data_IF_329007431969
#
_entry.id   IF_329007431969
#
_cell.length_a   1.000
_cell.length_b   1.000
_cell.length_c   1.000
_cell.angle_alpha   90.00
_cell.angle_beta   90.00
_cell.angle_gamma   90.00
#
_symmetry.space_group_name_H-M   'P 1'
#
loop_
_entity.id
_entity.type
_entity.pdbx_description
1 polymer ?
#
# COMPACT_ATOMS: atom_id res chain seq x y z
N UNK A 1 20.19 -18.88 0.25
CA UNK A 1 19.97 -18.24 -0.71
C UNK A 1 19.40 -19.09 -1.95
N UNK A 2 19.14 -19.06 -3.12
CA UNK A 2 19.33 -19.75 -3.85
C UNK A 2 19.56 -18.31 -5.14
N UNK A 3 20.52 -18.39 -6.08
CA UNK A 3 20.71 -17.36 -6.92
C UNK A 3 19.87 -16.67 -7.89
N UNK A 4 18.95 -17.70 -7.77
CA UNK A 4 17.49 -17.29 -8.19
C UNK A 4 16.72 -16.21 -7.61
N UNK A 5 16.50 -16.35 -6.59
CA UNK A 5 16.03 -15.63 -5.39
C UNK A 5 16.21 -14.53 -5.48
N UNK A 6 17.70 -14.12 -5.45
CA UNK A 6 18.19 -12.86 -5.58
C UNK A 6 17.84 -11.83 -6.62
N UNK A 7 17.89 -13.23 -7.64
CA UNK A 7 17.35 -12.52 -9.23
C UNK A 7 16.30 -11.55 -8.78
N UNK A 8 15.27 -12.56 -8.55
CA UNK A 8 13.96 -12.10 -8.75
C UNK A 8 13.67 -11.18 -7.25
N UNK A 9 14.35 -10.82 -6.33
CA UNK A 9 14.01 -9.84 -5.30
C UNK A 9 14.64 -8.30 -6.25
N UNK A 10 15.88 -8.71 -7.08
CA UNK A 10 16.03 -7.19 -7.71
C UNK A 10 15.03 -7.15 -8.80
N UNK A 11 14.39 -7.97 -9.51
CA UNK A 11 13.59 -7.68 -10.48
C UNK A 11 12.03 -6.74 -9.78
N UNK A 12 11.88 -7.42 -8.44
CA UNK A 12 10.89 -6.63 -7.44
C UNK A 12 10.87 -5.62 -7.37
N UNK A 13 12.40 -5.22 -6.97
CA UNK A 13 12.53 -3.97 -6.61
C UNK A 13 12.65 -3.21 -7.73
N UNK A 14 13.65 -3.25 -8.97
CA UNK A 14 13.24 -2.48 -10.29
C UNK A 14 11.92 -1.99 -10.70
N UNK A 15 11.11 -2.92 -10.71
CA UNK A 15 9.54 -2.43 -11.40
C UNK A 15 9.12 -1.39 -9.87
N UNK A 16 8.92 -1.90 -8.74
CA UNK A 16 8.52 -0.57 -7.24
C UNK A 16 9.62 0.88 -8.10
N UNK A 17 11.32 0.45 -8.29
CA UNK A 17 11.74 1.35 -8.22
C UNK A 17 11.43 2.14 -9.61
N UNK A 18 11.13 1.41 -11.12
CA UNK A 18 10.39 1.93 -12.38
C UNK A 18 9.13 2.50 -12.04
N UNK A 19 8.00 2.78 -11.04
CA UNK A 19 6.80 3.03 -10.67
C UNK A 19 7.40 4.19 -10.24
N UNK A 20 7.94 4.59 -8.93
CA UNK A 20 8.61 5.42 -8.37
C UNK A 20 9.23 6.44 -9.37
N UNK A 21 9.59 5.99 -10.20
CA UNK A 21 10.50 7.14 -10.90
C UNK A 21 9.68 7.41 -12.40
N UNK A 22 8.90 6.60 -12.73
CA UNK A 22 8.06 6.93 -13.82
C UNK A 22 6.73 8.13 -13.35
N UNK A 23 6.51 8.18 -11.87
CA UNK A 23 5.63 8.93 -11.02
C UNK A 23 6.33 10.45 -10.53
N UNK A 24 7.56 10.20 -10.53
CA UNK A 24 7.94 11.42 -10.02
C UNK A 24 8.77 12.22 -11.43
N UNK A 25 9.13 11.66 -12.42
CA UNK A 25 9.40 12.06 -13.97
C UNK A 25 7.98 12.62 -14.87
N UNK A 26 7.06 12.12 -14.58
CA UNK A 26 5.73 12.29 -14.91
C UNK A 26 5.54 11.53 -16.29
N UNK A 27 6.36 10.25 -16.52
CA UNK A 27 6.36 9.69 -17.47
C UNK A 27 4.96 8.69 -17.71
N UNK A 28 4.14 9.20 -17.74
CA UNK A 28 2.66 8.53 -17.58
C UNK A 28 2.28 7.19 -18.27
N UNK A 29 3.02 6.97 -19.75
CA UNK A 29 2.53 6.20 -20.78
C UNK A 29 3.11 5.55 -19.78
N UNK A 30 4.70 4.99 -19.13
CA UNK A 30 5.13 3.87 -17.99
C UNK A 30 4.17 3.54 -17.18
N UNK A 31 4.12 4.46 -16.32
CA UNK A 31 3.34 4.42 -15.06
C UNK A 31 1.71 3.69 -15.12
N UNK A 32 1.32 3.94 -16.36
CA UNK A 32 -0.32 3.62 -16.73
C UNK A 32 0.20 1.75 -17.32
N UNK A 33 1.10 1.28 -17.79
CA UNK A 33 1.25 0.17 -18.46
C UNK A 33 1.93 -0.84 -16.73
N UNK A 34 2.83 -0.25 -15.77
CA UNK A 34 2.85 -0.60 -14.82
C UNK A 34 1.78 -0.97 -13.58
N UNK A 35 0.93 -0.11 -13.86
CA UNK A 35 -0.40 -0.12 -13.29
C UNK A 35 -1.00 -0.99 -13.56
N UNK A 36 -1.65 -1.04 -15.03
CA UNK A 36 -2.42 -2.52 -15.51
C UNK A 36 -1.45 -3.42 -14.87
N UNK A 37 -0.44 -3.93 -15.24
CA UNK A 37 0.45 -5.28 -15.06
C UNK A 37 0.28 -5.65 -13.34
N UNK A 38 0.33 -4.52 -12.67
CA UNK A 38 0.51 -4.05 -11.17
C UNK A 38 -1.66 -5.21 -10.69
N UNK A 39 -2.63 -4.16 -11.45
CA UNK A 39 -3.57 -4.99 -11.58
C UNK A 39 -4.23 -6.47 -11.89
N UNK A 40 -3.37 -6.60 -13.20
CA UNK A 40 -3.72 -7.93 -13.87
C UNK A 40 -3.52 -9.17 -12.74
N UNK A 41 -2.31 -8.71 -12.08
CA UNK A 41 -1.05 -9.65 -11.19
C UNK A 41 -2.66 -9.76 -9.78
N UNK A 42 -2.71 -8.52 -9.05
CA UNK A 42 -3.52 -9.19 -7.95
C UNK A 42 -4.94 -9.16 -8.38
N UNK A 43 -5.82 -9.06 -9.97
CA UNK A 43 -6.90 -9.66 -10.11
C UNK A 43 -6.39 -10.98 -10.15
N UNK A 44 -5.91 -11.78 -10.38
CA UNK A 44 -5.16 -12.91 -10.89
C UNK A 44 -5.36 -14.04 -9.24
N UNK A 45 -4.60 -13.00 -8.38
CA UNK A 45 -4.15 -13.57 -7.45
C UNK A 45 -5.61 -13.82 -6.25
N UNK A 46 -6.19 -12.49 -6.75
CA UNK A 46 -7.31 -13.15 -5.86
C UNK A 46 -8.58 -13.81 -6.80
N UNK A 47 -8.44 -13.88 -7.71
CA UNK A 47 -9.22 -15.19 -8.32
C UNK A 47 -8.94 -16.27 -7.54
N UNK A 48 -7.99 -16.61 -7.72
CA UNK A 48 -7.18 -17.76 -7.49
C UNK A 48 -7.52 -18.01 -5.99
N UNK A 49 -7.96 -17.06 -5.04
CA UNK A 49 -8.25 -17.55 -3.49
C UNK A 49 -9.91 -17.17 -3.55
N UNK A 50 -10.54 -16.81 -4.06
CA UNK A 50 -12.00 -16.81 -3.66
C UNK A 50 -12.97 -17.61 -5.31
N UNK A 51 -11.81 -18.05 -5.94
CA UNK A 51 -13.10 -18.87 -7.38
C UNK A 51 -14.03 -19.43 -7.18
N UNK A 52 -14.28 -20.14 -6.04
CA UNK A 52 -15.26 -20.98 -5.55
C UNK A 52 -16.44 -20.30 -4.70
N UNK A 53 -16.35 -18.69 -4.89
CA UNK A 53 -17.63 -17.97 -4.20
C UNK A 53 -17.32 -16.90 -4.98
N UNK A 54 -18.30 -16.74 -5.98
CA UNK A 54 -18.43 -15.56 -7.27
C UNK A 54 -18.60 -14.23 -6.87
N UNK A 55 -19.36 -14.12 -5.75
CA UNK A 55 -19.90 -12.51 -5.44
C UNK A 55 -18.54 -11.83 -4.88
N UNK A 56 -17.87 -12.83 -3.97
CA UNK A 56 -16.46 -11.97 -3.50
C UNK A 56 -14.99 -12.10 -4.57
N UNK A 57 -15.14 -13.14 -5.50
CA UNK A 57 -14.47 -12.61 -7.00
C UNK A 57 -14.95 -11.15 -7.27
N UNK A 58 -16.27 -10.91 -7.69
CA UNK A 58 -16.87 -10.27 -8.43
C UNK A 58 -16.18 -8.56 -7.51
N UNK A 59 -16.68 -8.75 -6.50
CA UNK A 59 -16.45 -7.86 -5.25
C UNK A 59 -14.72 -6.92 -5.33
N UNK A 60 -13.45 -8.06 -5.15
CA UNK A 60 -12.44 -7.97 -5.34
C UNK A 60 -11.67 -7.38 -6.51
N UNK A 61 -12.29 -8.00 -7.51
CA UNK A 61 -12.46 -7.28 -8.69
C UNK A 61 -12.34 -5.84 -8.97
N UNK A 62 -13.92 -5.24 -8.31
CA UNK A 62 -14.69 -4.12 -8.29
C UNK A 62 -13.32 -2.90 -7.18
N UNK A 63 -12.99 -3.78 -5.80
CA UNK A 63 -12.65 -3.03 -4.93
C UNK A 63 -10.83 -2.95 -5.84
N UNK A 64 -10.34 -3.80 -6.64
CA UNK A 64 -8.76 -3.82 -6.90
C UNK A 64 -8.95 -2.78 -8.11
N UNK A 65 -9.58 -2.52 -8.99
CA UNK A 65 -10.05 -1.94 -10.08
C UNK A 65 -10.51 -0.23 -9.53
N UNK A 66 -11.33 -0.06 -8.36
CA UNK A 66 -11.38 1.04 -7.95
C UNK A 66 -10.08 2.12 -7.44
N UNK A 67 -9.03 0.58 -6.91
CA UNK A 67 -7.78 1.18 -5.87
C UNK A 67 -6.71 2.14 -7.27
N UNK A 68 -6.75 1.23 -8.43
CA UNK A 68 -5.77 1.16 -9.32
C UNK A 68 -6.21 2.74 -10.27
N UNK A 69 -7.21 2.81 -10.51
CA UNK A 69 -7.60 3.71 -11.30
C UNK A 69 -7.69 4.99 -10.36
N UNK A 70 -8.03 5.28 -8.97
CA UNK A 70 -8.11 6.47 -8.05
C UNK A 70 -6.11 6.94 -8.57
N UNK A 71 -5.39 5.46 -8.26
CA UNK A 71 -3.60 5.69 -8.78
C UNK A 71 -3.45 6.76 -9.54
N UNK A 72 -4.35 6.17 -11.20
CA UNK A 72 -4.05 6.46 -12.35
C UNK A 72 -4.61 8.13 -12.23
N UNK A 73 -5.81 8.16 -11.62
CA UNK A 73 -6.46 9.71 -12.21
C UNK A 73 -5.25 10.44 -10.99
N UNK A 74 -4.93 10.53 -9.84
CA UNK A 74 -3.93 11.15 -9.05
C UNK A 74 -3.21 11.34 -10.02
N UNK A 75 -2.28 10.40 -10.73
CA UNK A 75 -1.05 10.80 -11.08
C UNK A 75 -1.38 11.91 -12.64
N UNK A 76 -2.85 11.32 -13.50
CA UNK A 76 -2.86 12.19 -14.21
C UNK A 76 -3.48 13.86 -14.22
N UNK A 77 -3.94 14.04 -12.80
CA UNK A 77 -4.36 15.29 -12.10
C UNK A 77 -3.65 16.11 -11.64
N UNK A 78 -2.60 15.57 -10.69
CA UNK A 78 -1.81 16.12 -9.69
C UNK A 78 -0.30 16.26 -10.30
N UNK A 79 -0.08 17.31 -10.59
CA UNK A 79 0.87 17.51 -11.02
C UNK A 79 1.80 18.33 -10.37
N UNK A 80 3.13 18.43 -9.99
CA UNK A 80 4.14 16.82 -10.81
C UNK A 80 3.44 15.81 -9.75
N UNK A 81 3.85 14.38 -10.14
CA UNK A 81 3.40 12.90 -9.32
C UNK A 81 4.07 12.84 -8.44
N UNK A 82 4.46 13.58 -7.21
CA UNK A 82 5.07 13.76 -6.09
C UNK A 82 3.92 13.51 -5.18
N UNK A 83 2.68 13.75 -5.17
CA UNK A 83 1.68 13.46 -4.04
C UNK A 83 1.78 12.02 -4.34
N UNK A 84 1.79 11.18 -5.30
CA UNK A 84 1.83 9.62 -5.12
C UNK A 84 3.25 9.10 -4.38
N UNK A 85 4.43 10.28 -4.82
CA UNK A 85 5.53 9.60 -3.84
C UNK A 85 5.03 10.15 -2.20
N UNK A 86 4.78 11.24 -1.99
CA UNK A 86 4.35 11.46 -0.55
C UNK A 86 3.16 10.65 -0.30
N UNK A 87 2.27 10.12 -0.82
CA UNK A 87 1.53 8.62 -0.03
C UNK A 87 2.41 7.63 -0.18
N UNK A 88 3.05 6.92 -1.08
CA UNK A 88 3.79 5.84 -1.19
C UNK A 88 4.94 5.50 0.28
N UNK A 89 5.23 7.22 0.49
CA UNK A 89 6.02 7.28 1.56
C UNK A 89 5.64 7.15 3.17
N UNK A 90 4.11 7.20 3.05
CA UNK A 90 3.36 7.49 4.21
C UNK A 90 2.82 5.72 4.52
N UNK A 91 2.86 5.17 3.82
CA UNK A 91 2.57 3.67 3.56
C UNK A 91 4.15 2.69 3.66
N UNK A 92 5.17 3.24 3.45
CA UNK A 92 6.05 1.81 3.82
C UNK A 92 6.81 2.58 4.93
N UNK A 93 6.81 4.02 5.03
CA UNK A 93 7.17 4.00 6.64
C UNK A 93 6.09 3.62 7.66
N UNK A 94 4.74 3.45 7.30
CA UNK A 94 3.74 2.38 8.08
C UNK A 94 4.08 1.17 8.40
N UNK A 95 4.97 0.68 7.19
CA UNK A 95 5.37 -0.85 7.66
C UNK A 95 6.53 -1.49 8.03
N UNK A 96 7.31 -0.36 7.52
CA UNK A 96 8.51 -0.12 8.48
C UNK A 96 8.91 -0.07 9.71
N UNK A 97 7.97 1.17 10.60
CA UNK A 97 8.28 1.49 11.75
C UNK A 97 7.00 -0.11 12.50
N UNK A 98 5.81 -0.30 11.85
CA UNK A 98 5.11 -1.53 12.20
C UNK A 98 5.69 -2.76 12.65
N UNK A 99 6.87 -2.78 12.11
CA UNK A 99 7.75 -3.96 11.81
C UNK A 99 8.76 -3.86 13.02
N UNK A 100 9.88 -2.86 12.98
CA UNK A 100 10.42 -2.14 13.87
C UNK A 100 9.50 -2.16 15.60
N UNK A 101 8.56 -1.37 15.37
CA UNK A 101 7.86 -0.95 16.73
C UNK A 101 7.42 -1.97 17.11
N UNK A 102 6.83 -3.14 16.61
CA UNK A 102 6.26 -4.32 17.38
C UNK A 102 7.33 -5.63 17.32
N UNK A 103 8.51 -5.48 16.78
CA UNK A 103 9.90 -6.01 17.20
C UNK A 103 10.43 -5.75 18.65
N UNK A 104 10.44 -4.04 18.58
CA UNK A 104 11.42 -3.31 19.69
C UNK A 104 10.50 -3.70 21.05
N UNK A 105 8.98 -3.01 21.16
CA UNK A 105 8.12 -2.65 22.33
C UNK A 105 7.35 -4.08 22.56
N UNK A 106 7.18 -5.16 21.61
CA UNK A 106 6.58 -6.43 21.57
C UNK A 106 5.38 -6.24 22.08
N UNK A 107 4.16 -6.55 23.15
CA UNK A 107 3.06 -7.03 23.31
C UNK A 107 2.14 -7.71 22.82
N UNK A 108 0.68 -7.33 22.97
CA UNK A 108 -0.46 -7.99 22.71
C UNK A 108 -0.55 -7.96 20.83
N UNK A 109 -0.32 -9.24 20.76
CA UNK A 109 -1.10 -9.53 18.95
C UNK A 109 -2.34 -9.01 18.79
N UNK A 110 -1.99 -8.17 17.68
CA UNK A 110 -3.33 -7.58 17.18
C UNK A 110 -4.45 -8.34 16.18
N UNK A 111 -3.97 -9.30 16.09
CA UNK A 111 -4.91 -10.76 15.23
C UNK A 111 -4.56 -11.95 15.13
N UNK A 112 -4.34 -12.58 16.06
CA UNK A 112 -3.79 -13.46 16.74
C UNK A 112 -3.60 -15.02 15.33
N UNK A 113 -5.11 -14.98 14.99
CA UNK A 113 -5.29 -15.97 13.81
C UNK A 113 -5.06 -15.77 12.26
N UNK A 114 -5.05 -14.19 12.10
CA UNK A 114 -4.77 -13.70 10.93
C UNK A 114 -3.65 -13.26 10.45
N UNK A 115 -2.64 -12.63 11.16
CA UNK A 115 -1.72 -12.37 11.14
C UNK A 115 -0.91 -12.49 12.67
N UNK A 116 -0.54 -13.71 12.92
CA UNK A 116 0.61 -13.87 14.56
C UNK A 116 1.60 -12.84 14.53
N UNK A 117 2.04 -12.14 13.49
CA UNK A 117 3.16 -11.05 13.74
C UNK A 117 2.87 -9.80 14.21
N UNK A 118 1.49 -9.49 13.64
CA UNK A 118 1.31 -8.24 13.96
C UNK A 118 0.50 -7.90 15.83
N UNK A 119 1.27 -6.98 15.81
CA UNK A 119 0.68 -6.73 17.78
C UNK A 119 0.13 -4.39 17.82
N UNK A 120 0.16 -4.38 18.69
CA UNK A 120 -0.39 -3.53 18.86
C UNK A 120 0.30 -2.11 19.02
N UNK A 121 1.61 -2.50 19.73
CA UNK A 121 2.88 -1.50 19.34
C UNK A 121 3.40 -1.10 18.28
N UNK A 122 3.63 -2.31 17.17
CA UNK A 122 3.78 -2.24 16.15
C UNK A 122 2.60 -1.17 15.15
N UNK A 123 1.64 -1.56 14.90
CA UNK A 123 0.42 -0.69 14.75
C UNK A 123 0.37 0.98 15.09
N UNK A 124 0.50 1.27 16.19
CA UNK A 124 0.70 1.98 16.79
C UNK A 124 2.01 3.30 16.33
N UNK A 125 3.09 2.46 16.19
CA UNK A 125 4.16 2.93 15.90
C UNK A 125 4.55 3.48 14.33
N UNK A 126 3.73 2.14 13.44
CA UNK A 126 4.07 2.75 12.01
C UNK A 126 2.58 3.86 11.81
N UNK A 127 1.72 4.08 12.29
CA UNK A 127 0.75 5.19 12.41
C UNK A 127 1.13 6.51 12.66
N UNK A 128 2.21 6.57 13.75
CA UNK A 128 2.83 7.76 14.25
C UNK A 128 4.09 7.97 13.37
N UNK A 129 4.47 7.50 12.87
CA UNK A 129 5.42 7.39 11.87
C UNK A 129 4.88 7.77 10.77
N UNK A 130 3.79 7.33 9.81
CA UNK A 130 3.01 7.95 8.96
C UNK A 130 2.46 9.48 8.83
N UNK A 131 1.94 9.87 10.35
CA UNK A 131 1.61 10.91 10.95
C UNK A 131 2.79 12.15 11.06
N UNK A 132 4.18 11.48 11.42
CA UNK A 132 5.78 12.52 11.11
C UNK A 132 5.61 12.78 10.03
N UNK A 133 5.46 11.62 8.64
CA UNK A 133 6.08 11.84 7.15
C UNK A 133 5.31 12.88 7.05
N UNK A 134 3.49 12.85 7.29
CA UNK A 134 2.68 13.92 6.48
C UNK A 134 3.26 14.76 6.97
N UNK A 135 3.03 15.30 8.05
CA UNK A 135 3.71 16.61 9.20
C UNK A 135 5.31 17.04 8.34
N UNK A 136 5.87 16.55 8.49
CA UNK A 136 7.53 16.68 7.58
C UNK A 136 6.86 17.15 6.31
N UNK A 137 6.14 16.47 5.03
CA UNK A 137 5.67 17.12 4.06
C UNK A 137 5.33 18.34 4.29
N UNK A 138 4.17 18.94 5.01
CA UNK A 138 3.61 19.91 5.63
C UNK A 138 4.24 21.22 5.65
N UNK A 139 5.40 20.53 7.16
CA UNK A 139 5.62 21.72 7.10
C UNK A 139 7.34 22.15 5.97
N UNK A 140 7.38 21.43 5.26
CA UNK A 140 8.52 21.59 4.19
C UNK A 140 8.30 21.70 3.13
N UNK A 141 6.58 22.27 3.20
CA UNK A 141 5.99 22.04 1.60
C UNK A 141 6.70 21.37 0.85
N UNK A 142 7.12 20.08 1.18
CA UNK A 142 7.27 19.02 -0.27
C UNK A 142 6.74 19.08 -1.37
N UNK A 143 5.21 18.62 -1.55
CA UNK A 143 4.09 18.75 -1.53
C UNK A 143 3.07 19.72 -1.84
N UNK A 144 2.79 21.00 -3.02
CA UNK A 144 2.44 22.22 -3.10
C UNK A 144 0.67 21.31 -2.84
N UNK A 145 0.31 20.37 -3.04
CA UNK A 145 -0.78 19.80 -3.40
C UNK A 145 -1.37 19.40 -1.76
N UNK A 146 -0.45 18.59 -1.19
CA UNK A 146 -0.81 18.52 0.39
C UNK A 146 -0.56 19.49 1.14
N UNK A 147 0.07 19.80 1.17
CA UNK A 147 0.11 21.47 1.95
C UNK A 147 -1.00 22.54 1.52
N UNK A 148 -1.19 22.36 0.27
CA UNK A 148 -2.64 23.25 0.33
C UNK A 148 -3.88 22.33 0.82
N UNK A 149 -3.69 20.92 1.13
CA UNK A 149 -4.98 20.36 1.51
C UNK A 149 -4.82 19.83 3.07
N UNK A 150 -3.61 20.10 3.44
CA UNK A 150 -3.51 19.85 5.26
C UNK A 150 -3.47 21.30 5.54
N UNK A 151 -4.63 21.74 6.77
CA UNK A 151 -4.63 23.20 6.93
C UNK A 151 -4.41 23.69 7.90
N UNK A 152 -3.14 22.57 8.85
CA UNK A 152 -2.76 22.96 10.28
C UNK A 152 -1.86 21.20 10.35
N UNK A 153 -0.76 22.08 11.54
CA UNK A 153 0.28 20.70 11.86
C UNK A 153 -0.42 19.46 12.39
N UNK A 154 -1.94 19.67 12.77
CA UNK A 154 -2.43 18.37 13.53
C UNK A 154 -3.38 18.05 12.43
N UNK A 155 -3.85 18.84 11.40
CA UNK A 155 -4.21 18.00 10.36
C UNK A 155 -3.78 17.63 9.85
N UNK A 156 -2.30 17.60 9.36
CA UNK A 156 -0.97 16.68 8.56
C UNK A 156 -0.81 15.43 9.48
N UNK A 157 -0.55 15.58 10.97
CA UNK A 157 -0.29 14.54 11.64
C UNK A 157 -1.46 13.42 11.53
N UNK A 158 -2.64 13.57 11.50
CA UNK A 158 -3.49 13.31 11.77
C UNK A 158 -4.25 12.54 10.60
N UNK A 159 -4.10 13.04 9.29
CA UNK A 159 -3.80 13.03 7.91
C UNK A 159 -3.35 11.19 7.62
N UNK A 160 -1.94 11.17 8.13
CA UNK A 160 -0.82 10.66 8.21
C UNK A 160 -1.13 9.04 8.90
N UNK A 161 -1.88 9.24 10.28
CA UNK A 161 -1.76 8.73 10.79
C UNK A 161 -3.54 7.74 10.35
N UNK A 162 -4.64 8.56 9.86
CA UNK A 162 -5.54 7.96 9.21
C UNK A 162 -5.38 7.14 7.65
N UNK A 163 -4.64 7.40 7.13
CA UNK A 163 -3.73 6.90 5.72
C UNK A 163 -3.33 5.37 6.34
N UNK A 164 -2.28 5.45 7.44
CA UNK A 164 -1.30 4.25 7.85
C UNK A 164 -2.66 3.13 8.60
N UNK A 165 -3.41 3.84 9.34
CA UNK A 165 -4.45 2.84 10.00
C UNK A 165 -5.17 2.24 8.52
N UNK A 166 -6.08 2.64 7.53
CA UNK A 166 -6.63 2.34 6.85
C UNK A 166 -5.64 1.04 5.69
N UNK A 167 -4.70 1.34 5.36
CA UNK A 167 -3.46 0.68 5.02
C UNK A 167 -3.37 -0.39 5.66
N UNK A 168 -3.17 -0.68 6.82
CA UNK A 168 -3.35 -1.68 7.85
C UNK A 168 -4.49 -2.81 7.98
N UNK A 169 -5.48 -2.11 8.00
CA UNK A 169 -6.48 -2.23 8.22
C UNK A 169 -7.21 -3.39 6.09
N UNK A 170 -6.58 -2.99 5.00
CA UNK A 170 -6.64 -3.61 4.41
C UNK A 170 -5.24 -4.49 4.02
N UNK A 171 -4.51 -4.60 4.33
CA UNK A 171 -3.45 -6.05 4.51
C UNK A 171 -4.09 -6.70 5.35
N UNK A 172 -4.62 -6.21 6.38
CA UNK A 172 -5.55 -7.07 7.65
C UNK A 172 -6.62 -8.33 6.54
N UNK A 173 -7.34 -7.11 5.55
CA UNK A 173 -8.13 -7.90 4.74
C UNK A 173 -7.93 -8.52 3.90
N UNK A 174 -7.11 -8.65 3.33
CA UNK A 174 -5.92 -9.50 2.33
C UNK A 174 -6.00 -10.76 3.37
N UNK A 175 -5.08 -10.73 4.14
CA UNK A 175 -4.85 -11.85 5.48
C UNK A 175 -5.60 -12.40 5.53
N UNK A 176 -6.89 -11.81 6.00
CA UNK A 176 -8.17 -12.50 6.14
C UNK A 176 -8.14 -13.95 5.12
N UNK A 177 -8.30 -13.35 3.82
CA UNK A 177 -9.01 -14.04 2.66
C UNK A 177 -8.09 -14.89 2.72
N UNK A 178 -6.48 -14.71 3.01
CA UNK A 178 -5.84 -16.00 2.65
C UNK A 178 -5.80 -16.70 3.33
N UNK A 179 -6.15 -16.66 4.68
CA UNK A 179 -6.74 -17.68 5.77
C UNK A 179 -8.08 -18.51 5.41
N UNK A 180 -8.63 -17.60 4.55
CA UNK A 180 -10.19 -18.18 4.11
C UNK A 180 -9.95 -19.38 2.92
N UNK A 181 -8.52 -18.90 2.33
CA UNK A 181 -8.64 -20.03 1.48
C UNK A 181 -6.98 -21.04 1.68
N UNK A 182 -7.01 -21.10 2.73
CA UNK A 182 -6.16 -22.17 3.53
C UNK A 182 -4.34 -21.23 2.83
N UNK A 183 -4.47 -20.48 2.45
CA UNK A 183 -3.30 -19.91 1.82
C UNK A 183 -2.23 -19.10 3.18
N UNK A 184 -1.21 -18.97 2.97
CA UNK A 184 -0.24 -18.03 3.36
C UNK A 184 0.27 -16.90 2.69
N UNK A 185 0.61 -16.94 1.52
CA UNK A 185 0.62 -15.91 0.72
C UNK A 185 -0.15 -16.26 -0.83
N UNK A 186 -0.42 -14.72 -1.19
CA UNK A 186 -1.42 -15.02 -2.20
C UNK A 186 -0.99 -15.79 -4.29
N UNK A 187 0.02 -15.86 -4.06
CA UNK A 187 0.72 -16.63 -4.93
C UNK A 187 2.33 -16.31 -4.82
N UNK A 188 3.04 -16.94 -5.87
CA UNK A 188 4.10 -17.24 -6.00
C UNK A 188 5.08 -16.41 -6.94
N UNK A 189 4.65 -15.30 -7.38
CA UNK A 189 4.97 -14.42 -8.28
C UNK A 189 6.01 -14.05 -8.32
N UNK A 190 6.75 -13.59 -6.91
CA UNK A 190 7.75 -13.10 -6.14
C UNK A 190 8.20 -13.95 -5.36
N UNK A 191 9.32 -14.47 -5.83
CA UNK A 191 9.78 -15.96 -4.99
C UNK A 191 10.40 -15.25 -3.89
N UNK A 192 10.00 -15.80 -2.28
CA UNK A 192 10.22 -15.50 -1.07
C UNK A 192 9.46 -14.48 -0.60
N UNK A 193 8.72 -13.65 -1.59
CA UNK A 193 8.14 -12.32 -0.84
C UNK A 193 6.72 -12.46 -1.22
N UNK A 194 6.05 -13.78 -1.54
CA UNK A 194 4.92 -14.06 -2.06
C UNK A 194 4.18 -13.36 -3.34
N UNK A 195 2.85 -13.09 -3.29
CA UNK A 195 2.02 -13.23 -4.37
C UNK A 195 2.24 -10.83 -5.00
N UNK A 196 2.03 -10.48 -5.96
CA UNK A 196 1.59 -9.16 -6.22
C UNK A 196 0.13 -8.47 -5.24
N UNK A 197 -0.39 -9.13 -5.13
CA UNK A 197 -1.38 -8.72 -4.13
C UNK A 197 -0.57 -8.65 -2.88
N UNK A 198 0.08 -9.59 -2.45
CA UNK A 198 0.73 -9.35 -1.00
C UNK A 198 1.67 -8.18 -0.83
N UNK A 199 2.12 -7.19 -2.03
CA UNK A 199 2.93 -6.23 -2.45
C UNK A 199 1.71 -5.06 -2.13
N UNK A 200 1.09 -5.03 -2.80
CA UNK A 200 -0.25 -4.34 -2.81
C UNK A 200 -1.30 -4.61 -2.30
N UNK A 201 -1.53 -4.90 -1.16
CA UNK A 201 -2.58 -4.94 -0.35
C UNK A 201 -2.92 -3.84 0.21
N UNK A 202 -1.97 -3.36 0.91
CA UNK A 202 -2.44 -1.87 1.71
C UNK A 202 -3.16 -0.47 0.65
N UNK A 203 -2.50 -0.52 -0.02
CA UNK A 203 -3.06 0.41 -1.58
C UNK A 203 -4.80 0.28 -1.83
N UNK A 204 -5.35 -1.69 -1.44
CA UNK A 204 -6.83 -1.59 -2.02
C UNK A 204 -7.80 -0.91 -1.25
N UNK A 205 -7.65 -0.35 0.14
CA UNK A 205 -8.18 0.53 0.66
C UNK A 205 -7.61 2.05 0.89
N UNK A 206 -6.13 1.74 0.95
CA UNK A 206 -6.09 3.30 1.27
C UNK A 206 -5.71 4.35 0.13
N UNK A 207 -5.84 3.75 -1.19
CA UNK A 207 -5.72 4.58 -2.38
C UNK A 207 -6.84 5.58 -2.83
N UNK A 208 -7.96 4.92 -2.35
CA UNK A 208 -9.15 4.98 -2.86
C UNK A 208 -9.82 6.36 -1.69
N UNK A 209 -9.39 6.22 -0.21
CA UNK A 209 -9.24 7.05 0.94
C UNK A 209 -8.29 8.02 0.40
N UNK A 210 -7.14 8.03 -0.02
CA UNK A 210 -6.23 9.31 -0.23
C UNK A 210 -6.86 10.05 -1.30
N UNK A 211 -7.40 9.32 -2.27
CA UNK A 211 -7.73 9.84 -3.66
C UNK A 211 -9.14 10.88 -2.92
N UNK A 212 -9.82 10.17 -2.34
CA UNK A 212 -11.12 11.39 -1.24
C UNK A 212 -10.41 12.28 -0.68
N UNK A 213 -9.55 12.45 -0.18
CA UNK A 213 -9.07 13.75 1.00
C UNK A 213 -8.34 14.34 0.08
N UNK A 214 -7.86 14.11 -1.14
CA UNK A 214 -7.02 15.27 -1.75
C UNK A 214 -7.81 15.39 -3.05
N UNK A 215 -8.87 15.10 -3.56
CA UNK A 215 -9.12 15.68 -4.83
C UNK A 215 -10.60 15.62 -4.84
N UNK A 216 -11.33 15.41 -3.84
CA UNK A 216 -12.79 15.93 -3.24
C UNK A 216 -12.50 17.06 -2.28
#
# INVERSE_FOLDING_TARGET
MSTTQNQLRLLSGIVIAMLFLSSLLYIRFLFYILMIIIAAGMIQEWFNMCYKKPFLVGLGFVIILISIICLIIMHTKLLPGMTLVSYFLMIWCTDVFAMLGGKYFQGPKLTPYISPNKTWSGLICGMTAAGFVALIIYITALDAVLTHKMNSCWYAFSFGVIIAFIAQLSDLFVSYFKRQANLKDSGNIIPGHGGMLDRFDSIIFSAPLFFMLVMM
#
